data_IF_809887385351
#
_entry.id   IF_809887385351
#
_cell.length_a   1.000
_cell.length_b   1.000
_cell.length_c   1.000
_cell.angle_alpha   90.00
_cell.angle_beta   90.00
_cell.angle_gamma   90.00
#
_symmetry.space_group_name_H-M   'P 1'
#
loop_
_entity.id
_entity.type
_entity.pdbx_description
1 polymer ?
#
# COMPACT_ATOMS: atom_id res chain seq x y z
N UNK A 1 4.19 8.77 -29.58
CA UNK A 1 5.62 8.22 -29.29
C UNK A 1 6.15 7.59 -30.08
N UNK A 2 7.58 7.83 -30.52
CA UNK A 2 8.24 7.68 -31.62
C UNK A 2 8.66 5.99 -31.71
N UNK A 3 8.67 5.34 -30.55
CA UNK A 3 9.06 4.08 -29.90
C UNK A 3 8.25 3.34 -28.52
N UNK A 4 6.93 3.33 -29.22
CA UNK A 4 5.78 2.90 -27.81
C UNK A 4 6.16 1.51 -27.10
N UNK A 5 6.79 0.45 -27.78
CA UNK A 5 7.32 -0.87 -26.84
C UNK A 5 8.72 -0.67 -26.45
N UNK A 6 9.62 0.10 -26.95
CA UNK A 6 10.64 0.94 -26.48
C UNK A 6 10.52 1.40 -25.28
N UNK A 7 10.04 2.24 -25.47
CA UNK A 7 9.62 3.23 -24.03
C UNK A 7 9.10 2.51 -22.85
N UNK A 8 8.23 1.48 -22.86
CA UNK A 8 7.66 0.08 -21.94
C UNK A 8 8.86 -0.20 -22.02
N UNK A 9 9.46 -0.84 -22.28
CA UNK A 9 10.80 -1.79 -21.80
C UNK A 9 11.98 -0.68 -20.82
N UNK A 10 11.99 0.32 -21.68
CA UNK A 10 12.75 1.47 -20.83
C UNK A 10 11.97 1.48 -19.10
N UNK A 11 10.77 1.98 -19.22
CA UNK A 11 9.96 1.97 -18.24
C UNK A 11 10.59 1.03 -17.63
N UNK A 12 9.57 -0.37 -17.07
CA UNK A 12 9.94 -1.66 -16.48
C UNK A 12 11.43 -1.92 -15.80
N UNK A 13 12.91 -1.58 -16.83
CA UNK A 13 13.75 -1.30 -16.33
C UNK A 13 14.32 0.00 -15.48
N UNK A 14 13.90 0.75 -15.55
CA UNK A 14 14.51 1.87 -15.18
C UNK A 14 13.26 2.03 -13.52
N UNK A 15 12.75 1.84 -13.56
CA UNK A 15 11.51 1.43 -12.19
C UNK A 15 11.97 1.06 -11.04
N UNK A 16 12.77 -0.50 -11.28
CA UNK A 16 13.11 -1.34 -10.34
C UNK A 16 14.34 -0.57 -9.56
N UNK A 17 13.99 -0.41 -8.55
CA UNK A 17 15.51 0.27 -7.67
C UNK A 17 16.79 -0.46 -7.58
N UNK A 18 17.16 -0.11 -7.68
CA UNK A 18 19.09 -0.37 -8.10
C UNK A 18 19.51 -1.04 -6.29
N UNK A 19 19.15 -1.05 -5.14
CA UNK A 19 19.11 -1.56 -4.05
C UNK A 19 17.52 -1.57 -3.11
N UNK A 20 17.95 -2.53 -1.47
CA UNK A 20 16.67 -2.87 -1.06
C UNK A 20 16.12 -1.82 -0.65
N UNK A 21 16.93 -0.42 -0.14
CA UNK A 21 16.37 0.52 0.75
C UNK A 21 15.15 1.43 0.78
N UNK A 22 14.64 1.46 -0.55
CA UNK A 22 13.19 1.99 -0.22
C UNK A 22 12.59 0.86 0.53
N UNK A 23 12.39 -0.61 0.19
CA UNK A 23 11.87 -1.93 0.68
C UNK A 23 11.68 -1.45 2.44
N UNK A 24 13.14 -1.59 2.58
CA UNK A 24 13.31 -1.43 4.21
C UNK A 24 13.21 -0.32 4.86
N UNK A 25 12.91 0.68 4.15
CA UNK A 25 12.28 2.04 4.25
C UNK A 25 11.13 1.96 5.17
N UNK A 26 10.37 1.40 3.51
CA UNK A 26 9.04 0.89 4.22
C UNK A 26 8.45 0.14 5.61
N UNK A 27 9.70 -1.28 5.77
CA UNK A 27 9.41 -2.09 6.75
C UNK A 27 9.71 -1.36 8.10
N UNK A 28 11.14 -0.53 8.49
CA UNK A 28 11.43 0.26 9.16
C UNK A 28 10.15 1.10 9.82
N UNK A 29 9.65 2.12 8.82
CA UNK A 29 8.51 2.82 9.36
C UNK A 29 7.05 1.80 9.74
N UNK A 30 6.74 0.80 8.95
CA UNK A 30 6.00 -0.52 9.50
C UNK A 30 6.21 -0.93 11.01
N UNK A 31 7.51 -0.57 11.59
CA UNK A 31 7.95 -1.60 12.77
C UNK A 31 7.07 -0.53 13.97
N UNK A 32 6.10 0.45 13.72
CA UNK A 32 4.86 0.87 14.78
C UNK A 32 3.92 0.55 14.40
N UNK A 33 3.09 -0.31 13.30
CA UNK A 33 2.60 -1.30 12.66
C UNK A 33 1.81 -2.50 13.35
N UNK A 34 3.70 -2.75 13.20
CA UNK A 34 3.57 -4.02 13.64
C UNK A 34 2.87 -4.69 14.64
N UNK A 35 2.48 -6.25 15.45
CA UNK A 35 2.17 -6.54 16.03
C UNK A 35 2.27 -6.35 17.83
N UNK A 36 3.97 -6.31 17.82
CA UNK A 36 4.56 -5.61 18.63
C UNK A 36 4.02 -4.59 19.64
N UNK A 37 3.52 -3.48 18.78
CA UNK A 37 2.69 -1.90 19.55
C UNK A 37 1.41 -2.05 19.34
N UNK A 38 0.54 -2.56 18.43
CA UNK A 38 -0.87 -2.82 17.99
C UNK A 38 -1.27 -4.25 17.77
N UNK A 39 -1.91 -4.93 18.91
CA UNK A 39 -2.36 -5.81 19.42
C UNK A 39 -3.69 -6.31 18.56
N UNK A 40 -3.18 -7.18 17.47
CA UNK A 40 -4.45 -7.87 16.19
C UNK A 40 -4.61 -7.29 15.21
N UNK A 41 -3.61 -7.28 14.54
CA UNK A 41 -3.41 -6.55 12.97
C UNK A 41 -3.20 -7.96 12.21
N UNK A 42 -3.94 -8.65 11.35
CA UNK A 42 -3.58 -9.76 10.67
C UNK A 42 -2.47 -9.16 9.29
N UNK A 43 -1.29 -9.94 8.74
CA UNK A 43 -0.13 -9.81 7.81
C UNK A 43 -1.36 -8.84 6.61
N UNK A 44 -2.40 -9.02 6.28
CA UNK A 44 -2.96 -8.46 5.13
C UNK A 44 -3.70 -6.94 5.58
N UNK A 45 -3.82 -6.48 6.69
CA UNK A 45 -4.64 -5.50 7.06
C UNK A 45 -3.04 -4.83 7.09
N UNK A 46 -1.83 -5.52 8.16
CA UNK A 46 -0.54 -4.72 8.54
C UNK A 46 -0.14 -3.94 6.70
N UNK A 47 -0.24 -4.84 5.81
CA UNK A 47 0.12 -5.09 4.18
C UNK A 47 -0.92 -3.45 3.91
N UNK A 48 -1.85 -3.84 3.95
CA UNK A 48 -2.90 -2.79 3.80
C UNK A 48 -2.64 -0.78 4.03
N UNK A 49 -2.37 -1.35 5.64
CA UNK A 49 -1.75 -0.30 5.88
C UNK A 49 -0.86 0.78 5.84
N UNK A 50 0.56 -0.44 5.69
CA UNK A 50 1.57 0.48 4.73
C UNK A 50 1.47 0.92 3.48
N UNK A 51 0.79 -0.13 2.76
CA UNK A 51 -0.06 0.91 0.98
C UNK A 51 -0.64 1.99 1.46
N UNK A 52 -1.48 2.30 2.38
CA UNK A 52 -1.85 3.36 2.34
C UNK A 52 -1.80 4.43 3.20
N UNK A 53 -0.85 4.32 3.39
CA UNK A 53 0.66 4.94 4.52
C UNK A 53 1.86 5.48 3.36
N UNK A 54 1.89 4.86 2.05
CA UNK A 54 2.78 5.20 0.88
C UNK A 54 2.15 5.67 0.20
N UNK A 55 1.07 5.26 -0.44
CA UNK A 55 0.07 5.86 -1.12
C UNK A 55 -0.67 7.35 -0.74
N UNK A 56 -0.82 7.59 0.06
CA UNK A 56 -0.80 8.90 0.90
C UNK A 56 -0.14 9.50 0.63
N UNK A 57 1.08 9.43 0.66
CA UNK A 57 2.65 10.59 0.68
C UNK A 57 3.24 10.32 -0.93
N UNK A 58 2.61 10.09 -1.60
CA UNK A 58 2.72 9.93 -3.02
C UNK A 58 1.38 10.82 -3.62
N UNK A 59 0.31 11.02 -3.24
CA UNK A 59 -0.82 11.76 -3.40
C UNK A 59 -1.66 10.93 -4.31
N UNK A 60 -1.53 9.35 -3.80
CA UNK A 60 -2.47 8.51 -4.78
C UNK A 60 -3.73 8.69 -3.75
N UNK A 61 -4.02 9.04 -2.83
CA UNK A 61 -5.51 8.89 -1.93
C UNK A 61 -5.48 10.92 -1.79
N UNK A 62 -7.16 10.40 -2.37
CA UNK A 62 -7.65 12.10 -1.80
C UNK A 62 -8.38 12.34 -0.73
N UNK A 63 -8.33 13.56 -0.14
CA UNK A 63 -9.28 13.46 0.95
C UNK A 63 -10.22 13.30 1.07
N UNK A 64 -10.86 13.37 -0.41
CA UNK A 64 -12.18 12.99 -0.50
C UNK A 64 -12.79 11.46 0.08
N UNK A 65 -11.61 10.89 -0.46
CA UNK A 65 -11.97 9.36 -0.03
C UNK A 65 -11.82 8.83 0.97
N UNK A 66 -10.94 10.00 1.47
CA UNK A 66 -10.75 9.39 3.32
C UNK A 66 -11.64 9.61 4.05
N UNK A 67 -12.71 10.68 3.67
CA UNK A 67 -13.53 11.46 3.92
C UNK A 67 -14.68 10.36 4.05
N UNK A 68 -14.84 10.28 2.80
CA UNK A 68 -15.73 9.04 2.38
C UNK A 68 -16.02 7.68 3.01
N UNK A 69 -14.80 7.11 3.20
CA UNK A 69 -13.88 5.52 4.21
C UNK A 69 -14.62 6.03 5.54
N UNK A 70 -14.00 7.05 6.22
CA UNK A 70 -14.32 7.12 7.38
C UNK A 70 -15.90 7.15 7.74
N UNK A 71 -16.41 7.73 7.00
CA UNK A 71 -18.11 7.71 7.50
C UNK A 71 -18.81 6.23 7.57
N UNK A 72 -17.92 5.27 6.78
CA UNK A 72 -18.70 3.74 6.38
C UNK A 72 -18.78 3.30 8.22
N UNK A 73 -20.01 2.45 8.23
CA UNK A 73 -20.14 1.43 9.68
C UNK A 73 -19.00 1.28 9.71
N UNK A 74 -18.47 1.04 10.72
CA UNK A 74 -17.76 -0.14 11.10
C UNK A 74 -17.91 -1.29 10.51
N UNK A 75 -16.82 -2.56 10.25
CA UNK A 75 -17.40 -3.57 9.99
C UNK A 75 -17.61 -4.71 11.56
N UNK A 76 -18.84 -5.31 11.59
CA UNK A 76 -18.93 -5.78 12.26
C UNK A 76 -18.56 -7.30 12.48
N UNK A 77 -17.62 -7.62 13.27
CA UNK A 77 -16.80 -8.72 13.48
C UNK A 77 -15.01 -8.88 13.37
N UNK A 78 -14.70 -9.97 14.00
CA UNK A 78 -13.43 -10.01 13.97
C UNK A 78 -12.64 -10.87 13.08
N UNK A 79 -13.53 -10.97 12.12
CA UNK A 79 -13.31 -12.15 10.98
C UNK A 79 -12.68 -11.55 9.77
N UNK A 80 -11.12 -11.96 9.65
CA UNK A 80 -9.52 -11.73 8.97
C UNK A 80 -10.79 -12.14 7.23
N UNK A 81 -11.24 -10.80 7.14
CA UNK A 81 -11.39 -10.87 5.50
C UNK A 81 -10.34 -10.93 4.15
N UNK A 82 -10.53 -11.79 3.83
CA UNK A 82 -9.73 -11.85 2.46
C UNK A 82 -10.04 -11.35 1.19
N UNK A 83 -8.92 -9.98 0.69
CA UNK A 83 -8.92 -9.01 0.26
C UNK A 83 -8.86 -9.64 -1.39
N UNK A 84 -9.88 -9.42 -2.60
CA UNK A 84 -9.66 -9.36 -3.91
C UNK A 84 -8.07 -9.62 -4.31
N UNK A 85 -8.06 -10.75 -5.55
CA UNK A 85 -6.53 -10.33 -5.65
C UNK A 85 -6.40 -9.13 -7.10
N UNK A 86 -5.07 -8.55 -6.30
CA UNK A 86 -5.03 -7.39 -6.85
C UNK A 86 -5.50 -6.12 -6.49
N UNK A 87 -6.18 -5.77 -5.15
CA UNK A 87 -6.79 -4.70 -4.44
C UNK A 87 -5.53 -3.56 -4.38
N UNK A 88 -5.09 -3.63 -4.20
CA UNK A 88 -3.39 -2.82 -4.14
C UNK A 88 -3.27 -2.41 -5.42
N UNK A 89 -3.50 -2.82 -6.84
CA UNK A 89 -3.02 -2.49 -8.20
C UNK A 89 -3.27 -1.15 -8.04
N UNK A 90 -2.66 0.01 -8.40
CA UNK A 90 -2.95 1.32 -8.42
C UNK A 90 -1.85 1.77 -10.25
#
# INVERSE_FOLDING_TARGET
SMYPGLSRMALDYLSIPATSVDVERTFSRGRLILPYVRNRLSAQSTRAQLCVGNWSLHGYIHDSDVLAASALPDVLGDDDVEFPEGWDKI
#
